data_IF_206436202238
#
_entry.id   IF_206436202238
#
_cell.length_a   1.000
_cell.length_b   1.000
_cell.length_c   1.000
_cell.angle_alpha   90.00
_cell.angle_beta   90.00
_cell.angle_gamma   90.00
#
_symmetry.space_group_name_H-M   'P 1'
#
loop_
_entity.id
_entity.type
_entity.pdbx_description
1 polymer ?
#
# COMPACT_ATOMS: atom_id res chain seq x y z
N UNK A 1 31.92 1.81 0.55
CA UNK A 1 31.83 3.24 1.01
C UNK A 1 32.00 4.30 0.27
N UNK A 2 32.90 3.60 -1.06
CA UNK A 2 33.33 4.99 -2.21
C UNK A 2 31.97 4.91 -3.40
N UNK A 3 31.42 3.84 -3.07
CA UNK A 3 30.45 3.55 -4.62
C UNK A 3 28.91 4.83 -4.04
N UNK A 4 28.86 4.95 -3.02
CA UNK A 4 27.38 5.93 -2.69
C UNK A 4 28.25 7.41 -2.85
N UNK A 5 29.00 7.64 -2.99
CA UNK A 5 29.46 9.33 -2.95
C UNK A 5 29.40 9.70 -3.89
N UNK A 6 29.80 9.28 -5.22
CA UNK A 6 29.06 9.80 -6.78
C UNK A 6 27.83 9.75 -7.17
N UNK A 7 26.84 8.99 -6.31
CA UNK A 7 25.05 8.76 -6.68
C UNK A 7 24.67 9.84 -5.78
N UNK A 8 25.11 10.86 -4.72
CA UNK A 8 24.42 11.74 -3.90
C UNK A 8 23.94 10.73 -2.86
N UNK A 9 23.88 9.72 -2.64
CA UNK A 9 23.14 9.25 -1.72
C UNK A 9 23.80 9.25 -0.30
N UNK A 10 22.77 9.79 0.46
CA UNK A 10 23.26 9.87 2.03
C UNK A 10 22.78 8.65 2.71
N UNK A 11 23.58 8.15 3.96
CA UNK A 11 22.73 7.10 4.57
C UNK A 11 21.92 7.47 5.27
N UNK A 12 21.48 8.51 5.45
CA UNK A 12 20.02 9.19 6.00
C UNK A 12 18.75 9.19 5.08
N UNK A 13 19.49 9.67 3.82
CA UNK A 13 18.21 9.25 2.79
C UNK A 13 18.22 7.63 2.63
N UNK A 14 18.76 7.06 2.33
CA UNK A 14 18.76 5.50 2.52
C UNK A 14 17.82 4.74 3.77
N UNK A 15 17.92 5.03 5.16
CA UNK A 15 17.41 5.50 6.14
C UNK A 15 16.22 5.40 5.91
N UNK A 16 15.76 6.64 5.41
CA UNK A 16 14.44 7.32 5.49
C UNK A 16 13.70 6.59 4.48
N UNK A 17 13.98 6.33 3.38
CA UNK A 17 13.49 5.55 2.48
C UNK A 17 13.01 3.68 3.05
N UNK A 18 14.23 3.04 3.44
CA UNK A 18 13.99 1.60 4.28
C UNK A 18 13.05 1.92 4.82
N UNK A 19 12.61 3.25 5.94
CA UNK A 19 11.81 2.73 6.76
C UNK A 19 10.63 3.56 6.58
N UNK A 20 10.32 4.60 5.86
CA UNK A 20 8.84 4.73 4.73
C UNK A 20 8.87 3.70 3.84
N UNK A 21 9.36 2.86 3.21
CA UNK A 21 8.77 1.79 2.35
C UNK A 21 8.40 0.25 3.11
N UNK A 22 9.40 -0.12 3.85
CA UNK A 22 8.68 -1.08 5.03
C UNK A 22 7.96 -1.06 5.64
N UNK A 23 8.54 0.33 6.44
CA UNK A 23 7.40 0.28 7.72
C UNK A 23 5.99 1.18 7.31
N UNK A 24 5.54 1.65 6.11
CA UNK A 24 4.65 1.83 5.83
C UNK A 24 3.88 0.87 4.33
N UNK A 25 4.39 0.92 3.50
CA UNK A 25 3.90 0.13 2.38
C UNK A 25 4.46 -0.80 2.25
N UNK A 26 5.25 -1.72 3.02
CA UNK A 26 5.30 -3.68 3.23
C UNK A 26 4.40 -3.68 4.05
N UNK A 27 3.96 -2.92 5.32
CA UNK A 27 2.96 -3.21 6.01
C UNK A 27 1.27 -3.47 5.38
N UNK A 28 1.04 -2.53 4.57
CA UNK A 28 0.31 -2.27 3.29
C UNK A 28 0.13 -3.77 2.68
N UNK A 29 1.04 -4.04 2.07
CA UNK A 29 1.15 -5.68 1.71
C UNK A 29 1.12 -6.53 2.10
N UNK A 30 1.63 -6.45 3.70
CA UNK A 30 1.36 -7.51 4.89
C UNK A 30 0.06 -7.89 5.06
N UNK A 31 -0.68 -6.81 5.43
CA UNK A 31 -1.98 -6.86 5.99
C UNK A 31 -3.37 -7.54 4.91
N UNK A 32 -2.47 -6.96 3.10
CA UNK A 32 -3.44 -7.53 2.31
C UNK A 32 -3.45 -9.01 2.08
N UNK A 33 -2.06 -9.26 2.49
CA UNK A 33 -1.66 -10.83 2.04
C UNK A 33 -1.96 -11.88 3.75
N UNK A 34 -2.51 -11.27 4.38
CA UNK A 34 -2.16 -11.97 5.76
C UNK A 34 -3.46 -13.27 6.00
N UNK A 35 -4.52 -12.58 5.12
CA UNK A 35 -5.68 -13.34 5.43
C UNK A 35 -5.82 -14.33 4.71
N UNK A 36 -5.22 -14.64 3.77
CA UNK A 36 -5.27 -15.79 2.24
C UNK A 36 -5.18 -17.23 3.18
N UNK A 37 -3.97 -17.33 3.81
CA UNK A 37 -3.76 -18.47 4.50
C UNK A 37 -4.65 -19.23 5.21
N UNK A 38 -4.75 -18.28 6.17
CA UNK A 38 -6.20 -18.49 7.50
C UNK A 38 -7.08 -18.74 7.20
N UNK A 39 -7.43 -17.96 6.11
CA UNK A 39 -8.97 -18.12 5.28
C UNK A 39 -9.77 -19.17 6.12
N UNK A 40 -9.39 -20.85 5.80
CA UNK A 40 -10.81 -21.37 6.49
C UNK A 40 -10.68 -21.94 8.05
N UNK A 41 -9.53 -21.28 8.39
CA UNK A 41 -9.44 -20.79 10.62
C UNK A 41 -9.92 -19.51 10.27
N UNK A 42 -10.37 -18.15 9.64
CA UNK A 42 -11.10 -17.15 10.01
C UNK A 42 -12.53 -17.90 9.80
N UNK A 43 -12.51 -18.37 8.82
CA UNK A 43 -14.33 -19.10 8.73
C UNK A 43 -15.00 -20.26 9.36
N UNK A 44 -14.07 -21.15 9.94
CA UNK A 44 -14.39 -21.55 11.12
C UNK A 44 -14.46 -21.29 12.58
N UNK A 45 -13.59 -19.94 12.50
CA UNK A 45 -13.56 -19.07 14.11
C UNK A 45 -15.02 -18.16 13.82
N UNK A 46 -15.76 -17.01 12.84
CA UNK A 46 -16.54 -16.60 12.70
C UNK A 46 -17.71 -17.19 12.93
N UNK A 47 -18.05 -18.43 12.12
CA UNK A 47 -19.43 -19.06 12.23
C UNK A 47 -19.55 -19.97 13.84
N UNK A 48 -18.26 -20.36 14.36
CA UNK A 48 -18.37 -20.26 15.72
C UNK A 48 -19.00 -19.51 16.46
N UNK A 49 -18.96 -18.51 16.62
CA UNK A 49 -18.81 -17.19 17.39
C UNK A 49 -20.40 -16.31 16.74
N UNK A 50 -20.53 -15.98 15.91
CA UNK A 50 -21.43 -15.25 15.17
C UNK A 50 -22.80 -16.13 14.50
N UNK A 51 -23.88 -16.52 15.50
CA UNK A 51 -24.95 -17.63 15.42
C UNK A 51 -25.87 -16.90 14.70
N UNK A 52 -26.51 -17.09 13.19
CA UNK A 52 -27.34 -16.64 12.68
C UNK A 52 -27.17 -15.56 11.78
N UNK A 53 -25.91 -15.46 11.40
CA UNK A 53 -25.60 -14.21 10.04
C UNK A 53 -25.69 -15.37 9.01
N UNK A 54 -25.50 -14.33 8.21
CA UNK A 54 -24.63 -14.75 6.62
C UNK A 54 -23.83 -15.90 6.40
N UNK A 55 -23.78 -16.60 5.77
CA UNK A 55 -22.85 -18.16 5.39
C UNK A 55 -21.28 -17.62 5.69
N UNK A 56 -20.43 -18.02 6.21
CA UNK A 56 -19.10 -18.23 6.83
C UNK A 56 -18.97 -17.94 5.43
N UNK A 57 -18.60 -18.43 4.27
CA UNK A 57 -18.33 -17.15 3.10
C UNK A 57 -17.98 -16.03 2.75
N UNK A 58 -19.72 -15.50 2.81
CA UNK A 58 -20.19 -13.60 3.14
C UNK A 58 -19.25 -13.28 4.53
N UNK A 59 -19.09 -13.49 5.72
CA UNK A 59 -18.13 -12.90 6.89
C UNK A 59 -17.31 -12.89 6.40
N UNK A 60 -16.35 -14.22 6.14
CA UNK A 60 -14.90 -13.97 5.47
C UNK A 60 -14.74 -12.84 4.54
N UNK A 61 -15.30 -12.54 3.30
CA UNK A 61 -15.71 -11.82 2.16
C UNK A 61 -15.60 -10.69 3.12
N UNK A 62 -16.36 -9.84 3.74
CA UNK A 62 -16.61 -8.75 4.27
C UNK A 62 -15.25 -8.52 5.11
N UNK A 63 -14.43 -9.13 5.98
CA UNK A 63 -13.27 -9.07 6.56
C UNK A 63 -12.23 -8.31 5.69
N UNK A 64 -12.36 -8.68 4.21
CA UNK A 64 -11.49 -8.01 3.17
C UNK A 64 -12.13 -7.41 2.72
N UNK A 65 -13.54 -6.79 2.70
CA UNK A 65 -13.90 -5.87 1.93
C UNK A 65 -14.06 -4.64 2.76
N UNK A 66 -14.39 -4.64 4.09
CA UNK A 66 -14.10 -3.92 5.01
C UNK A 66 -12.95 -2.96 4.99
N UNK A 67 -11.49 -3.60 5.19
CA UNK A 67 -10.38 -3.26 5.09
C UNK A 67 -10.62 -2.21 3.62
N UNK A 68 -10.73 -2.75 2.81
CA UNK A 68 -10.90 -1.95 1.22
C UNK A 68 -11.71 -0.82 1.72
N UNK A 69 -12.55 -0.83 2.19
CA UNK A 69 -13.75 0.35 2.34
C UNK A 69 -13.02 1.55 3.48
N UNK A 70 -12.32 0.80 4.22
CA UNK A 70 -11.85 1.51 5.56
C UNK A 70 -10.80 2.31 4.56
N UNK A 71 -10.02 1.58 3.73
CA UNK A 71 -8.91 2.17 3.20
C UNK A 71 -9.39 3.21 2.50
N UNK A 72 -10.16 3.30 1.59
CA UNK A 72 -10.56 4.33 0.51
C UNK A 72 -10.99 5.49 1.72
N UNK A 73 -11.18 5.54 2.52
CA UNK A 73 -11.64 6.58 3.82
C UNK A 73 -10.46 7.17 4.10
N UNK A 74 -9.69 6.37 4.18
CA UNK A 74 -8.60 6.96 4.84
C UNK A 74 -7.30 7.30 3.95
N UNK A 75 -7.78 7.19 2.44
CA UNK A 75 -6.79 7.49 1.11
C UNK A 75 -7.38 8.67 0.82
N UNK A 76 -8.78 9.54 1.16
CA UNK A 76 -9.48 10.33 0.69
C UNK A 76 -8.97 11.72 1.86
N UNK A 77 -8.67 10.79 3.47
CA UNK A 77 -8.07 11.53 4.12
C UNK A 77 -6.74 12.05 4.20
N UNK A 78 -5.90 11.62 3.69
CA UNK A 78 -4.29 11.43 3.43
C UNK A 78 -3.91 12.74 2.86
N UNK A 79 -4.35 13.32 1.73
CA UNK A 79 -3.63 14.52 1.31
C UNK A 79 -3.82 15.80 2.24
N UNK A 80 -5.38 16.08 3.31
CA UNK A 80 -5.08 16.96 3.80
C UNK A 80 -4.33 16.55 5.47
N UNK A 81 -4.13 15.67 5.72
CA UNK A 81 -3.31 15.27 6.54
C UNK A 81 -1.64 15.66 6.25
N UNK A 82 -1.57 15.62 5.26
CA UNK A 82 -0.02 15.47 4.79
C UNK A 82 0.66 16.78 4.30
N UNK A 83 -0.83 17.88 4.27
CA UNK A 83 -0.71 19.30 3.89
C UNK A 83 -0.63 20.04 5.34
N UNK A 84 -1.38 19.61 6.83
CA UNK A 84 -1.71 20.10 7.97
C UNK A 84 -0.44 19.41 8.59
N UNK A 85 0.10 18.24 8.72
CA UNK A 85 0.55 17.68 10.14
C UNK A 85 2.07 17.37 8.95
N UNK A 86 1.97 17.21 8.04
CA UNK A 86 3.43 16.93 7.48
C UNK A 86 3.54 15.81 6.54
N UNK A 87 4.60 14.99 5.83
CA UNK A 87 4.44 14.34 5.50
C UNK A 87 4.92 12.66 6.77
N UNK A 88 6.25 13.22 7.05
CA UNK A 88 6.49 12.27 7.76
C UNK A 88 5.97 12.26 9.83
N UNK A 89 5.53 13.30 10.05
CA UNK A 89 4.45 13.90 11.14
C UNK A 89 3.32 12.58 10.77
N UNK A 90 2.68 12.59 9.31
CA UNK A 90 1.38 11.90 8.86
C UNK A 90 1.68 10.74 9.56
N UNK A 91 3.00 9.93 8.86
CA UNK A 91 3.63 9.07 8.70
C UNK A 91 3.76 8.22 10.33
N UNK A 92 4.01 9.43 11.09
CA UNK A 92 4.25 9.09 12.49
C UNK A 92 2.80 8.75 13.15
N UNK A 93 1.85 9.21 12.68
CA UNK A 93 0.79 9.17 13.16
C UNK A 93 0.11 8.10 13.06
N UNK A 94 -0.10 7.58 11.21
CA UNK A 94 -0.60 6.69 10.76
C UNK A 94 0.11 5.16 11.31
N UNK A 95 1.19 5.32 12.32
CA UNK A 95 1.85 4.43 12.58
C UNK A 95 1.24 3.83 14.11
N UNK A 96 0.43 4.77 14.88
CA UNK A 96 -0.28 4.53 16.08
C UNK A 96 -1.54 3.84 15.56
N UNK A 97 -2.11 4.07 14.21
CA UNK A 97 -3.54 3.15 14.03
C UNK A 97 -3.28 2.11 13.43
N UNK A 98 -1.95 1.36 12.64
CA UNK A 98 -1.06 -0.10 12.85
C UNK A 98 -1.05 -0.52 14.00
N UNK A 99 -0.26 0.30 15.23
CA UNK A 99 -0.17 -0.63 16.20
C UNK A 99 -1.49 -0.89 16.81
N UNK A 100 -2.42 -0.14 16.83
CA UNK A 100 -3.88 0.23 17.41
C UNK A 100 -4.62 -1.28 16.97
N UNK A 101 -4.69 -1.28 15.61
CA UNK A 101 -5.15 -2.07 14.80
C UNK A 101 -4.98 -3.84 15.24
N UNK A 102 -3.26 -3.96 15.22
CA UNK A 102 -2.48 -4.95 15.23
C UNK A 102 -3.29 -5.14 17.02
N UNK A 103 -3.13 -4.69 17.86
CA UNK A 103 -3.80 -4.71 19.24
C UNK A 103 -5.00 -5.08 19.54
N UNK A 104 -5.35 -4.53 18.92
CA UNK A 104 -7.42 -4.40 18.68
C UNK A 104 -7.06 -6.09 17.94
N UNK A 105 -6.89 -6.80 16.67
CA UNK A 105 -7.07 -7.83 15.96
C UNK A 105 -6.47 -8.87 17.15
N UNK A 106 -5.22 -9.18 17.61
CA UNK A 106 -4.31 -10.11 18.34
C UNK A 106 -5.17 -10.36 19.17
N UNK A 107 -5.73 -9.91 20.45
CA UNK A 107 -7.12 -11.01 20.89
C UNK A 107 -8.02 -11.79 20.82
N UNK A 108 -8.36 -11.71 19.26
CA UNK A 108 -9.91 -11.82 18.92
C UNK A 108 -10.38 -13.44 19.27
N UNK A 109 -9.13 -13.94 19.04
CA UNK A 109 -9.73 -15.97 19.15
C UNK A 109 -9.55 -16.07 21.14
N UNK A 110 -8.40 -14.97 21.44
CA UNK A 110 -9.24 -15.01 23.09
C UNK A 110 -9.90 -14.90 23.33
N UNK A 111 -10.33 -13.46 23.60
CA UNK A 111 -11.49 -12.89 23.50
C UNK A 111 -13.29 -13.36 23.03
N UNK A 112 -12.59 -14.30 22.23
CA UNK A 112 -13.90 -15.26 21.68
C UNK A 112 -14.58 -14.03 20.92
N UNK A 113 -14.42 -13.09 20.32
CA UNK A 113 -15.35 -11.87 19.65
C UNK A 113 -14.54 -11.85 18.39
N UNK A 114 -15.72 -12.05 17.30
CA UNK A 114 -15.14 -11.76 15.77
C UNK A 114 -15.56 -10.47 16.00
N UNK A 115 -16.30 -9.54 16.39
CA UNK A 115 -15.98 -7.91 16.36
C UNK A 115 -14.82 -7.68 16.59
N UNK A 116 -13.91 -7.49 17.19
CA UNK A 116 -12.47 -7.19 17.40
C UNK A 116 -11.81 -7.54 16.15
N UNK A 117 -12.03 -8.36 15.12
CA UNK A 117 -11.55 -9.21 14.10
C UNK A 117 -11.97 -7.93 13.36
N UNK A 118 -12.88 -7.49 12.76
CA UNK A 118 -13.80 -6.09 12.17
C UNK A 118 -13.06 -5.17 12.16
N UNK A 119 -13.25 -4.74 13.44
CA UNK A 119 -12.87 -3.37 13.76
C UNK A 119 -11.26 -3.16 13.74
N UNK A 120 -10.59 -4.10 13.83
CA UNK A 120 -8.89 -3.98 13.86
C UNK A 120 -8.62 -3.95 12.48
N UNK A 121 -9.63 -4.52 11.27
CA UNK A 121 -9.55 -3.88 9.93
C UNK A 121 -9.89 -2.80 9.69
N UNK A 122 -11.43 -2.41 10.25
CA UNK A 122 -11.63 -0.71 10.02
C UNK A 122 -10.16 0.09 10.06
N UNK A 123 -9.41 -0.17 11.56
CA UNK A 123 -8.59 0.87 12.04
C UNK A 123 -7.11 0.45 10.91
N UNK A 124 -6.73 -1.09 10.73
CA UNK A 124 -5.93 -1.57 9.43
C UNK A 124 -6.03 -1.00 8.25
N UNK A 125 -7.14 -0.79 7.37
CA UNK A 125 -8.10 -0.81 6.40
C UNK A 125 -7.31 1.19 6.27
N UNK A 126 -7.65 1.79 7.36
CA UNK A 126 -7.27 3.27 7.61
C UNK A 126 -6.29 3.65 7.34
N UNK A 127 -5.23 3.49 8.53
CA UNK A 127 -3.51 2.88 8.10
C UNK A 127 -3.30 2.75 6.41
N UNK A 128 -3.81 1.79 5.97
CA UNK A 128 -3.07 1.07 4.42
C UNK A 128 -3.70 2.29 3.63
N UNK A 129 -4.66 2.84 3.68
CA UNK A 129 -4.79 4.05 2.78
C UNK A 129 -4.40 5.10 2.93
N UNK A 130 -3.84 5.85 3.94
CA UNK A 130 -3.27 6.87 4.31
C UNK A 130 -1.77 6.85 3.65
N UNK A 131 -0.85 5.49 3.72
CA UNK A 131 0.16 4.98 4.29
C UNK A 131 0.27 5.16 2.73
N UNK A 132 -0.32 4.12 1.96
CA UNK A 132 -0.61 4.54 0.26
C UNK A 132 -0.20 5.93 -0.48
N UNK A 133 -0.93 6.92 0.02
CA UNK A 133 -0.89 8.34 -0.77
C UNK A 133 0.10 8.56 0.17
N UNK A 134 0.74 8.90 1.30
CA UNK A 134 1.61 9.89 2.41
C UNK A 134 3.14 9.04 1.88
N UNK A 135 3.38 7.83 1.99
CA UNK A 135 4.88 7.41 1.76
C UNK A 135 5.01 7.59 0.74
N UNK A 136 4.52 7.60 -0.79
CA UNK A 136 4.33 7.75 -2.09
C UNK A 136 5.24 8.81 -2.17
N UNK A 137 3.96 9.81 -1.74
CA UNK A 137 4.38 11.49 -1.68
C UNK A 137 5.36 11.45 -1.10
N UNK A 138 6.26 10.88 0.05
CA UNK A 138 7.31 11.26 0.98
C UNK A 138 8.59 11.13 0.30
N UNK A 139 8.28 9.83 -0.40
CA UNK A 139 9.52 9.39 -1.18
C UNK A 139 9.79 9.84 -2.03
N UNK A 140 8.86 10.46 -2.94
CA UNK A 140 9.02 11.78 -4.08
C UNK A 140 9.62 13.00 -3.73
N UNK A 141 9.24 13.41 -2.88
CA UNK A 141 9.62 14.76 -2.21
C UNK A 141 10.89 14.97 -1.52
N UNK A 142 11.66 13.65 -1.01
CA UNK A 142 13.24 13.49 -0.20
C UNK A 142 13.68 12.65 -1.54
N UNK A 143 13.75 12.01 -2.64
CA UNK A 143 14.41 11.60 -3.94
C UNK A 143 14.91 12.81 -4.61
N UNK A 144 16.24 12.80 -4.50
CA UNK A 144 17.40 12.92 -5.62
C UNK A 144 16.76 12.92 -7.09
N UNK A 145 16.74 13.80 -8.26
CA UNK A 145 16.03 13.78 -9.55
C UNK A 145 16.56 12.54 -10.15
N UNK A 146 18.38 12.37 -10.21
CA UNK A 146 18.47 11.29 -10.40
C UNK A 146 18.09 10.05 -10.65
N UNK A 147 17.72 9.67 -9.01
CA UNK A 147 17.41 8.05 -8.34
C UNK A 147 15.74 7.98 -8.31
N UNK A 148 14.59 9.17 -8.47
CA UNK A 148 13.62 9.50 -7.75
C UNK A 148 13.06 8.04 -8.20
N UNK A 149 13.50 7.47 -9.82
CA UNK A 149 12.87 6.45 -10.33
C UNK A 149 12.92 5.20 -9.23
N UNK A 150 13.54 5.00 -9.21
CA UNK A 150 14.52 3.85 -8.20
C UNK A 150 13.73 3.58 -6.45
N UNK A 151 13.69 5.16 -5.97
CA UNK A 151 13.14 5.41 -4.95
C UNK A 151 11.24 4.84 -4.95
N UNK A 152 10.71 5.10 -5.78
CA UNK A 152 9.97 4.80 -6.45
C UNK A 152 9.55 3.41 -6.48
N UNK A 153 10.63 2.88 -6.93
CA UNK A 153 10.37 1.49 -7.01
C UNK A 153 9.97 0.80 -6.01
N UNK A 154 11.56 0.98 -5.01
CA UNK A 154 11.37 0.90 -3.60
C UNK A 154 10.11 0.49 -2.56
N UNK A 155 8.83 1.49 -2.85
CA UNK A 155 7.87 1.29 -2.52
C UNK A 155 7.07 0.03 -2.94
N UNK A 156 6.95 0.08 -4.39
CA UNK A 156 6.45 -1.27 -4.88
C UNK A 156 7.18 -2.83 -4.18
N UNK A 157 8.21 -2.43 -4.00
CA UNK A 157 9.14 -3.67 -3.95
C UNK A 157 8.65 -3.72 -2.42
N UNK A 158 8.92 -3.32 -1.82
CA UNK A 158 7.89 -3.19 0.07
C UNK A 158 6.55 -3.63 -0.30
N UNK A 159 5.92 -3.26 -0.56
CA UNK A 159 4.32 -3.83 -0.64
C UNK A 159 4.56 -5.29 -1.35
N UNK A 160 5.23 -5.68 -2.28
CA UNK A 160 5.02 -7.37 -3.00
C UNK A 160 6.01 -7.94 -1.85
N UNK A 161 6.81 -7.71 -1.11
CA UNK A 161 7.57 -8.20 0.22
C UNK A 161 6.80 -8.47 1.27
N UNK A 162 5.76 -7.60 1.63
CA UNK A 162 4.96 -7.74 2.98
C UNK A 162 3.89 -8.23 2.27
N UNK A 163 3.57 -8.60 1.18
CA UNK A 163 2.90 -9.54 0.56
C UNK A 163 3.33 -11.74 1.25
N UNK A 164 4.02 -11.73 0.55
CA UNK A 164 5.62 -12.84 0.51
C UNK A 164 5.60 -12.87 2.07
N UNK A 165 6.12 -12.02 3.01
CA UNK A 165 6.42 -12.05 4.23
C UNK A 165 4.90 -12.52 5.06
N UNK A 166 4.05 -11.79 4.58
CA UNK A 166 2.46 -12.41 5.16
C UNK A 166 2.29 -13.69 4.93
N UNK A 167 2.52 -14.39 3.69
CA UNK A 167 2.51 -15.76 3.44
C UNK A 167 3.44 -16.72 4.18
N UNK A 168 4.75 -16.36 3.85
CA UNK A 168 5.62 -17.21 4.69
C UNK A 168 4.90 -17.30 6.29
N UNK A 169 4.65 -16.33 6.88
CA UNK A 169 4.67 -16.16 8.04
C UNK A 169 3.35 -16.94 8.36
N UNK A 170 2.31 -16.80 7.47
CA UNK A 170 0.62 -17.76 7.52
C UNK A 170 0.85 -18.96 6.93
N UNK A 171 2.49 -20.15 6.95
CA UNK A 171 2.57 -21.23 6.61
C UNK A 171 1.71 -22.02 8.04
N UNK A 172 1.08 -23.37 7.58
CA UNK A 172 0.73 -24.11 8.88
C UNK A 172 1.77 -24.56 10.07
N UNK A 173 3.20 -24.63 9.44
CA UNK A 173 4.17 -24.94 10.10
C UNK A 173 4.79 -23.73 11.35
N UNK A 174 3.94 -22.63 11.05
CA UNK A 174 4.57 -21.13 11.54
C UNK A 174 3.92 -20.35 12.47
N UNK A 175 2.30 -19.72 12.30
CA UNK A 175 1.49 -19.48 12.95
C UNK A 175 0.01 -19.35 12.45
N UNK A 176 -0.07 -20.08 11.51
CA UNK A 176 -1.65 -20.61 10.62
C UNK A 176 -1.85 -21.98 11.56
N UNK A 177 -2.13 -21.76 12.67
CA UNK A 177 -2.99 -22.56 13.34
C UNK A 177 -4.51 -22.23 13.67
N UNK A 178 -5.58 -22.88 14.70
CA UNK A 178 -6.27 -22.16 15.23
C UNK A 178 -6.75 -21.19 16.13
N UNK A 179 -5.66 -21.05 16.44
CA UNK A 179 -5.36 -20.21 18.03
C UNK A 179 -3.94 -19.42 17.56
N UNK A 180 -3.26 -19.25 16.78
CA UNK A 180 -2.03 -18.31 16.74
C UNK A 180 -2.37 -17.22 15.26
N UNK A 181 -2.83 -17.62 14.25
CA UNK A 181 -3.30 -17.18 13.18
C UNK A 181 -3.69 -15.54 13.29
N UNK A 182 -4.47 -15.06 14.86
CA UNK A 182 -4.46 -13.81 15.59
C UNK A 182 -3.12 -12.83 15.61
N UNK A 183 -2.18 -13.71 15.87
CA UNK A 183 -0.66 -13.19 15.84
C UNK A 183 0.05 -12.82 15.27
N UNK A 184 -0.10 -14.02 13.97
CA UNK A 184 0.13 -13.35 12.95
C UNK A 184 -0.50 -12.01 12.12
N UNK A 185 -1.67 -11.50 12.55
CA UNK A 185 -2.50 -10.50 11.99
C UNK A 185 -1.43 -9.66 12.89
N UNK A 186 -1.57 -9.34 13.91
CA UNK A 186 -0.73 -8.86 15.22
C UNK A 186 0.84 -8.43 14.77
N UNK A 187 1.35 -9.62 14.09
CA UNK A 187 2.70 -8.92 14.21
C UNK A 187 2.75 -8.03 13.30
N UNK A 188 1.66 -7.17 12.42
CA UNK A 188 1.81 -6.06 11.62
C UNK A 188 2.01 -5.11 12.59
N UNK A 189 2.02 -4.76 13.62
CA UNK A 189 2.50 -4.14 14.57
C UNK A 189 3.75 -3.91 15.08
N UNK A 190 4.70 -4.86 14.78
CA UNK A 190 6.22 -4.64 14.76
C UNK A 190 6.98 -3.80 14.21
N UNK A 191 6.85 -4.00 12.54
CA UNK A 191 7.25 -3.02 11.74
C UNK A 191 6.86 -1.92 12.02
N UNK A 192 5.57 -1.04 12.26
CA UNK A 192 4.66 0.09 12.75
C UNK A 192 5.07 0.64 13.84
N UNK A 193 6.07 -0.26 14.83
CA UNK A 193 6.32 0.36 16.43
C UNK A 193 7.72 0.68 15.81
N UNK A 194 8.39 0.12 15.16
CA UNK A 194 10.33 0.60 14.78
C UNK A 194 10.09 1.61 13.90
N UNK A 195 8.89 1.50 12.77
CA UNK A 195 8.80 2.91 12.01
C UNK A 195 8.33 4.18 12.80
N UNK A 196 7.42 4.04 13.75
CA UNK A 196 7.30 4.95 14.87
C UNK A 196 8.49 5.05 15.53
N UNK A 197 9.35 4.21 15.88
CA UNK A 197 10.95 4.87 16.98
C UNK A 197 11.63 5.77 16.13
N UNK A 198 11.77 4.88 15.12
CA UNK A 198 13.02 5.29 13.44
C UNK A 198 12.87 6.90 13.11
N UNK A 199 11.37 6.95 12.47
CA UNK A 199 10.66 8.23 11.75
C UNK A 199 11.21 9.03 12.57
N UNK A 200 10.95 9.71 13.75
CA UNK A 200 11.22 10.88 14.23
C UNK A 200 12.40 11.32 14.11
N UNK A 201 13.82 10.71 14.17
CA UNK A 201 15.36 10.76 13.75
C UNK A 201 15.09 11.28 11.96
N UNK A 202 14.37 10.91 10.88
CA UNK A 202 14.19 11.09 9.83
C UNK A 202 13.81 12.96 9.46
N UNK A 203 14.36 13.67 8.16
CA UNK A 203 14.19 14.55 7.83
C UNK A 203 12.37 14.39 7.60
N UNK A 204 11.51 15.75 7.87
CA UNK A 204 10.71 16.48 7.43
C UNK A 204 10.87 16.89 5.85
N UNK A 205 9.85 16.81 4.60
CA UNK A 205 10.30 16.96 3.48
C UNK A 205 10.40 18.55 3.52
N UNK A 206 11.24 18.57 2.69
CA UNK A 206 12.33 19.91 2.02
C UNK A 206 10.99 21.10 1.50
N UNK A 207 10.38 19.90 0.84
CA UNK A 207 9.56 20.99 -0.12
C UNK A 207 8.34 21.61 1.12
N UNK A 208 7.80 20.67 1.80
CA UNK A 208 6.51 20.67 3.03
C UNK A 208 6.83 22.21 3.50
N UNK A 209 8.52 21.84 4.50
CA UNK A 209 9.11 23.03 5.33
C UNK A 209 8.57 24.00 4.79
N UNK A 210 9.41 24.26 2.94
CA UNK A 210 9.43 25.77 2.43
C UNK A 210 8.11 26.02 2.35
N UNK A 211 6.97 25.06 1.48
CA UNK A 211 5.77 25.79 0.48
C UNK A 211 5.09 26.02 1.65
N UNK A 212 4.90 24.96 2.63
CA UNK A 212 3.38 24.87 3.69
C UNK A 212 3.97 25.70 5.32
N UNK A 213 5.45 25.38 5.25
CA UNK A 213 5.79 26.03 6.54
C UNK A 213 6.71 27.50 6.47
N UNK A 214 6.50 27.77 5.42
CA UNK A 214 7.20 29.33 5.32
C UNK A 214 8.86 29.17 5.97
N UNK A 215 9.69 27.54 6.07
CA UNK A 215 10.69 27.71 7.03
C UNK A 215 11.64 27.46 6.13
N UNK A 216 12.57 28.25 5.27
CA UNK A 216 13.34 28.64 4.52
C UNK A 216 14.80 27.50 5.08
N UNK A 217 15.03 27.85 6.29
CA UNK A 217 15.99 27.21 6.93
C UNK A 217 16.25 26.06 7.42
N UNK A 218 14.75 25.81 7.87
CA UNK A 218 14.49 23.95 7.95
C UNK A 218 14.69 23.60 6.56
N UNK A 219 14.18 23.66 5.42
CA UNK A 219 13.91 23.41 4.07
C UNK A 219 15.51 22.94 3.88
N UNK A 220 16.08 23.82 3.69
CA UNK A 220 17.92 23.56 3.20
C UNK A 220 18.34 22.54 4.41
N UNK A 221 18.42 22.86 5.53
CA UNK A 221 19.10 21.63 6.82
C UNK A 221 18.42 20.25 6.00
N UNK A 222 17.04 20.46 5.95
CA UNK A 222 16.87 18.87 5.59
C UNK A 222 17.04 18.32 4.16
N UNK A 223 17.33 19.17 3.37
CA UNK A 223 18.17 18.58 1.68
C UNK A 223 19.40 18.82 1.99
N UNK A 224 20.25 19.44 2.42
CA UNK A 224 21.67 19.01 2.78
C UNK A 224 21.68 17.56 3.60
N UNK A 225 21.09 17.19 4.47
CA UNK A 225 21.02 15.89 5.01
C UNK A 225 20.38 14.78 3.82
N UNK A 226 19.78 14.89 3.28
CA UNK A 226 19.19 13.91 2.17
C UNK A 226 19.74 13.57 0.58
N UNK A 227 20.39 15.06 0.54
CA UNK A 227 20.75 15.14 -0.50
C UNK A 227 22.19 15.53 -0.83
N UNK A 228 23.75 15.04 -1.06
CA UNK A 228 24.64 15.70 -1.07
C UNK A 228 25.29 16.11 -2.64
N UNK A 229 24.52 15.99 -3.08
CA UNK A 229 25.33 15.94 -4.87
C UNK A 229 24.28 17.45 -5.34
N UNK A 230 23.34 17.79 -5.38
CA UNK A 230 22.37 18.91 -5.99
C UNK A 230 22.43 19.66 -4.97
N UNK A 231 22.67 21.39 -5.41
CA UNK A 231 22.68 22.48 -4.96
C UNK A 231 21.82 22.86 -4.28
N UNK A 232 21.65 23.48 -3.33
CA UNK A 232 20.02 23.64 -2.24
C UNK A 232 19.97 25.40 -2.77
N UNK A 233 20.91 25.79 -3.15
CA UNK A 233 20.20 27.05 -3.44
C UNK A 233 19.62 27.25 -4.98
N UNK A 234 19.87 26.27 -5.80
CA UNK A 234 18.73 26.11 -7.38
C UNK A 234 17.76 25.15 -6.64
N UNK A 235 17.73 24.13 -5.81
CA UNK A 235 16.16 23.62 -5.39
C UNK A 235 15.61 24.46 -4.91
N UNK A 236 15.71 25.31 -3.67
CA UNK A 236 15.12 26.44 -2.99
C UNK A 236 14.06 27.51 -3.86
N UNK A 237 15.47 27.66 -5.28
CA UNK A 237 15.06 29.02 -6.15
C UNK A 237 13.67 28.21 -6.86
N UNK A 238 14.10 26.80 -7.53
CA UNK A 238 13.29 26.53 -7.99
C UNK A 238 11.58 26.33 -7.15
N UNK A 239 11.74 26.14 -5.99
CA UNK A 239 10.58 26.03 -5.05
C UNK A 239 10.09 27.42 -5.15
N UNK A 240 10.68 28.81 -4.71
CA UNK A 240 10.63 30.35 -5.17
C UNK A 240 9.43 30.24 -6.17
N UNK A 241 9.93 29.91 -7.79
CA UNK A 241 9.75 29.96 -8.61
C UNK A 241 7.83 28.87 -8.98
N UNK A 242 8.19 27.66 -8.18
CA UNK A 242 6.54 26.75 -8.11
C UNK A 242 6.02 27.63 -6.78
N UNK A 243 6.28 28.14 -6.35
CA UNK A 243 5.38 29.24 -5.00
C UNK A 243 4.62 30.51 -5.55
N UNK A 244 5.44 31.03 -6.24
CA UNK A 244 4.85 32.52 -6.92
C UNK A 244 3.59 31.94 -8.90
N UNK A 245 4.42 30.86 -9.23
CA UNK A 245 3.17 30.40 -9.67
C UNK A 245 2.11 29.84 -9.16
N UNK A 246 2.19 29.00 -8.17
CA UNK A 246 0.82 28.43 -7.17
C UNK A 246 0.07 30.01 -6.99
N UNK A 247 0.73 31.06 -6.05
CA UNK A 247 0.32 32.15 -5.87
C UNK A 247 -0.54 32.94 -6.80
N UNK A 248 -0.38 32.47 -8.01
CA UNK A 248 -0.53 33.19 -9.35
C UNK A 248 -2.21 32.21 -10.20
N UNK A 249 -2.29 31.38 -9.46
CA UNK A 249 -3.78 30.18 -9.82
C UNK A 249 -4.16 30.49 -8.55
N UNK A 250 -5.60 30.37 -9.00
CA UNK A 250 -6.76 30.33 -7.49
C UNK A 250 -6.34 29.32 -6.88
N UNK A 251 -6.69 29.35 -5.68
CA UNK A 251 -6.47 28.02 -4.82
C UNK A 251 -7.48 27.42 -5.21
N UNK A 252 -7.03 25.76 -5.36
CA UNK A 252 -7.77 24.53 -5.92
C UNK A 252 -8.74 24.11 -4.84
N UNK A 253 -9.94 23.91 -5.66
CA UNK A 253 -10.78 23.13 -4.63
C UNK A 253 -11.15 21.86 -5.14
N UNK A 254 -11.21 20.78 -4.33
CA UNK A 254 -11.19 18.99 -4.67
C UNK A 254 -12.30 18.91 -5.27
N UNK A 255 -13.37 19.70 -5.44
CA UNK A 255 -14.27 19.42 -6.63
C UNK A 255 -14.17 20.48 -7.95
N UNK A 256 -13.53 21.06 -8.33
CA UNK A 256 -13.01 21.94 -9.12
C UNK A 256 -12.17 20.40 -10.38
N UNK A 257 -11.68 19.65 -9.56
CA UNK A 257 -11.11 18.27 -10.62
C UNK A 257 -11.60 17.92 -11.64
N UNK A 258 -12.93 17.62 -11.56
CA UNK A 258 -14.04 17.53 -12.15
C UNK A 258 -14.81 18.39 -13.38
N UNK A 259 -14.50 19.92 -13.08
CA UNK A 259 -15.00 20.81 -13.82
C UNK A 259 -14.40 21.53 -14.28
N UNK A 260 -13.13 21.25 -14.08
CA UNK A 260 -12.00 22.47 -14.53
C UNK A 260 -11.67 21.48 -16.26
N UNK A 261 -11.56 22.11 -17.13
CA UNK A 261 -11.48 21.43 -18.59
C UNK A 261 -9.88 20.91 -18.96
N UNK A 262 -9.10 21.43 -18.07
CA UNK A 262 -7.80 21.17 -18.41
C UNK A 262 -7.24 19.93 -17.93
N UNK A 263 -8.24 19.55 -16.48
CA UNK A 263 -7.77 18.52 -15.85
C UNK A 263 -9.22 17.08 -15.74
N UNK A 264 -9.71 17.51 -16.98
CA UNK A 264 -10.84 16.17 -17.07
C UNK A 264 -9.96 14.90 -17.54
N UNK A 265 -9.48 15.49 -18.75
CA UNK A 265 -8.92 14.38 -19.36
C UNK A 265 -7.71 13.87 -18.49
N UNK A 266 -7.02 14.36 -17.75
CA UNK A 266 -5.73 13.54 -17.06
C UNK A 266 -6.43 12.98 -15.94
N UNK A 267 -7.39 13.35 -15.30
CA UNK A 267 -8.32 12.53 -14.26
C UNK A 267 -9.15 11.27 -14.55
N UNK A 268 -9.51 11.78 -15.96
CA UNK A 268 -10.26 10.63 -16.47
C UNK A 268 -9.35 9.22 -16.94
N UNK A 269 -8.34 9.69 -17.21
CA UNK A 269 -7.38 8.52 -17.84
C UNK A 269 -6.63 7.96 -16.51
N UNK A 270 -6.78 8.72 -15.38
CA UNK A 270 -6.20 8.11 -14.07
C UNK A 270 -6.94 7.19 -13.39
N UNK A 271 -8.29 7.57 -13.37
CA UNK A 271 -9.50 7.20 -12.83
C UNK A 271 -9.49 5.35 -13.57
N UNK A 272 -9.23 5.42 -15.54
CA UNK A 272 -9.67 4.58 -16.23
C UNK A 272 -8.44 3.41 -15.79
N UNK A 273 -6.95 4.00 -15.83
CA UNK A 273 -5.84 2.81 -15.39
C UNK A 273 -6.58 2.57 -14.04
N UNK A 274 -6.38 3.14 -12.62
CA UNK A 274 -7.15 2.68 -11.47
C UNK A 274 -7.93 1.45 -11.69
N UNK A 275 -8.96 1.78 -12.70
CA UNK A 275 -9.83 0.60 -12.23
C UNK A 275 -9.34 -0.19 -13.33
N UNK A 276 -9.00 0.04 -13.97
CA UNK A 276 -8.20 -1.25 -14.83
C UNK A 276 -7.36 -2.28 -14.29
N UNK A 277 -6.79 -1.56 -13.35
CA UNK A 277 -5.93 -2.16 -12.17
C UNK A 277 -6.68 -3.19 -11.02
N UNK A 278 -7.55 -2.77 -10.80
CA UNK A 278 -8.62 -3.43 -10.02
C UNK A 278 -9.34 -4.09 -10.90
N UNK A 279 -9.54 -4.15 -11.57
CA UNK A 279 -10.49 -4.95 -12.46
C UNK A 279 -9.60 -6.07 -13.04
N UNK A 280 -8.40 -6.31 -13.02
CA UNK A 280 -7.37 -7.46 -13.56
C UNK A 280 -7.84 -8.36 -12.53
N UNK A 281 -7.87 -8.41 -11.21
CA UNK A 281 -8.63 -9.61 -10.20
C UNK A 281 -7.10 -9.59 -9.28
N UNK A 282 -6.22 -8.62 -9.65
CA UNK A 282 -4.93 -9.12 -9.01
C UNK A 282 -4.74 -8.88 -7.23
N UNK A 283 -6.32 -8.42 -6.70
CA UNK A 283 -6.19 -8.38 -5.40
C UNK A 283 -7.13 -9.56 -5.10
N UNK A 284 -7.80 -10.49 -6.28
CA UNK A 284 -8.36 -11.56 -5.79
C UNK A 284 -7.90 -13.01 -5.60
N UNK A 285 -6.54 -12.44 -6.61
CA UNK A 285 -5.38 -13.50 -6.59
C UNK A 285 -4.79 -13.29 -4.87
N UNK A 286 -4.62 -12.11 -4.86
CA UNK A 286 -3.61 -12.09 -3.35
C UNK A 286 -4.54 -11.87 -1.91
N UNK A 287 -6.03 -12.02 -2.12
CA UNK A 287 -6.84 -12.53 -0.80
C UNK A 287 -7.57 -13.86 -1.12
N UNK A 288 -7.68 -14.32 -2.14
CA UNK A 288 -8.06 -15.92 -2.11
C UNK A 288 -8.18 -17.13 -3.12
N UNK A 289 -6.28 -16.67 -2.86
CA UNK A 289 -5.54 -18.26 -3.93
C UNK A 289 -5.68 -19.27 -3.14
N UNK A 290 -5.87 -19.14 -1.75
CA UNK A 290 -5.71 -20.76 -0.92
C UNK A 290 -6.82 -21.05 -1.73
N UNK A 291 -8.15 -20.46 -1.30
CA UNK A 291 -9.53 -21.15 -1.46
C UNK A 291 -9.66 -21.25 -3.25
N UNK A 292 -9.23 -20.70 -4.38
CA UNK A 292 -8.92 -21.12 -5.16
C UNK A 292 -8.56 -21.67 -5.88
N UNK A 293 -7.25 -22.43 -4.91
CA UNK A 293 -6.77 -23.62 -5.64
C UNK A 293 -7.24 -24.82 -4.75
N UNK A 294 -8.03 -24.67 -3.51
CA UNK A 294 -8.85 -25.53 -2.76
C UNK A 294 -10.19 -26.08 -3.63
N UNK A 295 -10.76 -25.04 -4.80
CA UNK A 295 -11.88 -25.34 -5.26
C UNK A 295 -11.22 -26.09 -6.55
N UNK A 296 -10.05 -25.88 -7.05
CA UNK A 296 -9.01 -26.49 -8.04
C UNK A 296 -8.80 -27.96 -7.56
N UNK A 297 -8.89 -28.14 -6.57
CA UNK A 297 -8.99 -29.91 -5.67
C UNK A 297 -7.20 -30.13 -5.65
N UNK A 298 -6.68 -29.16 -5.44
CA UNK A 298 -5.19 -29.14 -4.64
C UNK A 298 -5.24 -29.86 -3.26
N UNK A 299 -4.34 -30.56 -2.74
CA UNK A 299 -4.39 -30.77 -1.47
C UNK A 299 -3.67 -29.67 -0.79
N UNK A 300 -4.58 -29.72 0.17
CA UNK A 300 -3.76 -28.51 1.87
C UNK A 300 -2.51 -28.43 1.75
N UNK A 301 -1.93 -29.84 2.24
CA UNK A 301 -0.26 -29.50 1.93
C UNK A 301 0.46 -28.99 0.51
N UNK A 302 -0.13 -28.43 -0.36
CA UNK A 302 0.42 -27.80 -1.45
C UNK A 302 0.10 -26.50 -1.73
N UNK A 303 -1.51 -26.49 -1.47
CA UNK A 303 -1.86 -25.10 -1.78
C UNK A 303 -0.71 -24.06 -1.20
N UNK A 304 -0.63 -24.07 0.32
CA UNK A 304 0.26 -23.07 1.00
C UNK A 304 1.84 -22.81 0.04
N UNK A 305 2.16 -23.82 -0.18
CA UNK A 305 3.37 -23.44 -1.14
C UNK A 305 3.07 -22.88 -2.42
N UNK A 306 2.21 -22.93 -2.99
CA UNK A 306 1.55 -22.44 -4.49
C UNK A 306 1.70 -21.39 -4.05
N UNK A 307 0.84 -21.22 -2.89
CA UNK A 307 0.71 -19.34 -2.25
C UNK A 307 1.90 -18.78 -2.40
N UNK A 308 2.60 -19.65 -1.18
CA UNK A 308 4.04 -18.69 -1.05
C UNK A 308 4.58 -18.43 -2.60
N UNK A 309 4.88 -19.60 -3.52
CA UNK A 309 4.95 -19.38 -4.90
C UNK A 309 4.83 -18.50 -5.65
N UNK A 310 3.56 -18.05 -5.59
CA UNK A 310 2.50 -16.79 -6.18
C UNK A 310 3.26 -15.90 -5.89
N UNK A 311 3.53 -15.37 -4.32
CA UNK A 311 3.99 -14.16 -3.73
C UNK A 311 5.56 -13.87 -4.16
N UNK A 312 6.52 -14.98 -4.42
CA UNK A 312 7.45 -14.91 -4.83
C UNK A 312 8.12 -14.91 -6.60
N UNK A 313 6.88 -15.30 -7.30
CA UNK A 313 6.37 -14.82 -8.71
C UNK A 313 6.27 -13.36 -8.32
N UNK A 314 5.31 -12.60 -7.59
CA UNK A 314 5.28 -11.50 -7.49
C UNK A 314 6.11 -10.50 -7.45
N UNK A 315 6.87 -11.17 -6.78
CA UNK A 315 8.36 -9.81 -6.03
C UNK A 315 9.49 -9.93 -7.31
N UNK A 316 9.54 -11.09 -7.94
CA UNK A 316 10.44 -11.84 -8.96
C UNK A 316 10.54 -10.91 -10.45
N UNK A 317 8.84 -11.00 -10.46
CA UNK A 317 8.24 -9.84 -11.64
C UNK A 317 7.90 -8.53 -11.37
N UNK A 318 8.09 -8.20 -10.24
CA UNK A 318 7.97 -6.74 -9.46
C UNK A 318 9.95 -6.39 -9.87
N UNK A 319 10.92 -6.96 -9.55
CA UNK A 319 11.87 -6.63 -10.19
C UNK A 319 12.77 -6.44 -11.11
N UNK A 320 11.78 -7.25 -12.05
CA UNK A 320 11.77 -6.97 -13.02
C UNK A 320 11.28 -6.24 -14.21
N UNK A 321 9.77 -5.68 -13.70
CA UNK A 321 9.17 -4.39 -14.58
C UNK A 321 10.32 -2.94 -13.64
N UNK A 322 10.62 -3.30 -13.05
CA UNK A 322 11.71 -1.59 -12.86
C UNK A 322 12.11 -1.32 -13.60
N UNK A 323 13.58 -1.42 -14.04
CA UNK A 323 14.25 -1.22 -15.12
C UNK A 323 13.60 -0.90 -16.57
N UNK A 324 12.21 -1.83 -16.72
CA UNK A 324 11.40 -1.58 -17.92
C UNK A 324 11.00 -0.13 -17.72
N UNK A 325 10.80 0.36 -16.62
CA UNK A 325 9.44 1.40 -16.38
C UNK A 325 10.33 2.73 -16.92
N UNK A 326 11.86 2.42 -16.30
CA UNK A 326 12.49 3.88 -16.49
C UNK A 326 13.19 3.80 -17.90
N UNK A 327 13.23 2.99 -19.02
CA UNK A 327 13.71 2.79 -20.29
C UNK A 327 12.27 3.48 -21.19
N UNK A 328 11.44 4.03 -20.41
CA UNK A 328 10.36 4.44 -21.07
C UNK A 328 9.10 3.65 -21.81
N UNK A 329 9.13 2.30 -21.37
CA UNK A 329 8.08 1.57 -21.39
C UNK A 329 6.38 1.10 -20.60
N UNK A 330 6.56 2.59 -20.00
CA UNK A 330 5.24 2.59 -19.00
C UNK A 330 3.80 2.66 -19.60
N UNK A 331 3.94 3.55 -20.78
CA UNK A 331 2.75 3.73 -21.43
C UNK A 331 2.71 2.07 -22.42
N UNK A 332 3.53 1.53 -22.68
CA UNK A 332 3.66 0.13 -23.67
C UNK A 332 2.76 -0.97 -22.54
N UNK A 333 3.85 -0.91 -21.51
CA UNK A 333 3.39 -2.42 -20.72
C UNK A 333 1.56 -1.77 -19.67
N UNK A 334 1.13 -0.80 -19.92
CA UNK A 334 0.03 -0.44 -19.38
C UNK A 334 -0.77 -0.53 -20.21
N UNK A 335 -0.54 -0.99 -21.82
CA UNK A 335 -1.58 -0.81 -23.09
C UNK A 335 -1.34 -2.48 -23.26
N UNK A 336 -0.37 -3.08 -22.91
CA UNK A 336 -0.42 -4.81 -22.97
C UNK A 336 -1.10 -5.26 -22.01
N UNK A 337 -1.28 -4.66 -20.63
CA UNK A 337 -1.86 -5.12 -19.42
C UNK A 337 -3.27 -4.74 -19.60
N UNK A 338 -3.73 -3.45 -20.86
CA UNK A 338 -5.14 -3.33 -20.91
C UNK A 338 -5.81 -4.32 -21.79
N UNK A 339 -4.66 -4.96 -22.70
CA UNK A 339 -5.22 -5.91 -23.91
C UNK A 339 -5.48 -6.87 -23.20
N UNK A 340 -4.86 -7.55 -22.03
CA UNK A 340 -5.03 -9.05 -21.44
C UNK A 340 -6.17 -9.09 -20.60
N UNK A 341 -6.54 -7.68 -20.20
CA UNK A 341 -8.08 -7.66 -19.49
C UNK A 341 -9.13 -7.27 -19.87
N UNK A 342 -9.17 -6.70 -21.30
CA UNK A 342 -10.14 -6.60 -22.30
C UNK A 342 -11.28 -7.96 -22.37
N UNK A 343 -10.28 -9.21 -22.74
CA UNK A 343 -10.89 -10.31 -23.29
C UNK A 343 -11.61 -11.13 -21.97
N UNK A 344 -11.04 -11.07 -20.61
CA UNK A 344 -11.05 -11.81 -19.48
C UNK A 344 -12.53 -10.85 -19.13
N UNK A 345 -13.07 -9.19 -18.88
CA UNK A 345 -14.74 -8.97 -18.86
C UNK A 345 -15.30 -9.07 -20.17
N UNK A 346 -14.60 -9.72 -21.22
CA UNK A 346 -15.53 -10.28 -22.22
C UNK A 346 -16.14 -11.75 -21.95
N UNK A 347 -15.31 -12.49 -21.59
CA UNK A 347 -15.38 -13.88 -21.14
C UNK A 347 -16.59 -14.01 -20.07
N UNK A 348 -15.77 -13.18 -18.86
CA UNK A 348 -16.98 -13.24 -17.53
C UNK A 348 -18.50 -12.58 -18.14
N UNK A 349 -18.63 -11.75 -18.48
CA UNK A 349 -19.51 -11.29 -18.61
C UNK A 349 -20.87 -12.31 -19.79
N UNK A 350 -19.76 -13.38 -20.43
CA UNK A 350 -20.27 -14.63 -20.99
C UNK A 350 -21.02 -15.28 -20.37
N UNK A 351 -19.69 -15.79 -19.80
CA UNK A 351 -20.50 -16.57 -18.38
C UNK A 351 -21.63 -16.46 -17.23
N UNK A 352 -21.55 -15.00 -16.90
CA UNK A 352 -22.90 -14.48 -16.28
C UNK A 352 -24.15 -14.32 -16.99
N UNK A 353 -24.40 -14.63 -18.64
CA UNK A 353 -25.07 -14.45 -19.40
C UNK A 353 -25.75 -15.91 -19.31
N UNK A 354 -25.11 -16.79 -19.75
CA UNK A 354 -24.96 -18.30 -19.71
C UNK A 354 -25.83 -18.89 -18.86
N UNK A 355 -25.59 -18.63 -17.49
CA UNK A 355 -26.01 -18.99 -15.93
C UNK A 355 -27.35 -18.62 -16.01
N UNK A 356 -27.84 -17.08 -16.64
CA UNK A 356 -29.43 -16.89 -16.85
C UNK A 356 -30.30 -17.13 -17.46
N UNK A 357 -29.42 -18.11 -18.61
CA UNK A 357 -30.98 -19.03 -19.24
C UNK A 357 -30.64 -20.22 -19.25
N UNK A 358 -30.12 -20.46 -17.86
CA UNK A 358 -30.35 -22.08 -17.15
C UNK A 358 -31.29 -22.18 -16.23
N UNK A 359 -32.00 -20.83 -15.42
CA UNK A 359 -32.42 -21.25 -14.53
C UNK A 359 -34.32 -21.07 -14.70
#
# INVERSE_FOLDING_TARGET
MGVCSNVGITPMLILTVFITAFGSSGLVGYDTGIMNLPGGNIKNFTGKYVSGGPGTDFMYALVSAIFVVAGAIGSFSSGVMAEKLGRRNTLLMNNAFAIIGAVITGPCVLAKSPALLYIGRVVSGFNAGISLGVASLYLTEISPRDIRGAIGACHQLALTLGILIAYILTLDEVLNTETLWPLAVGLAGVPAAISMFVLPFCPESPRFLFMNKGNEHGARKAFVKLNSKEDVDMFIEELKEEMEAAKRRPKFKCGQIFTAKDLRMPVLLACLIQIQQQLSGINAVIAYSSTMLETAGLDKSQIQYCVVGIGAFNVVMTIIALPLLERGWAPSITIMAASRTCPLLSLGAHNHCDNRETE
#
